data_IF_468365056703
#
_entry.id   IF_468365056703
#
_cell.length_a   1.000
_cell.length_b   1.000
_cell.length_c   1.000
_cell.angle_alpha   90.00
_cell.angle_beta   90.00
_cell.angle_gamma   90.00
#
_symmetry.space_group_name_H-M   'P 1'
#
loop_
_entity.id
_entity.type
_entity.pdbx_description
1 polymer ?
#
# COMPACT_ATOMS: atom_id res chain seq x y z
N UNK A 1 -0.61 -21.30 10.46
CA UNK A 1 -0.65 -20.57 10.91
C UNK A 1 -0.76 -19.17 9.61
N UNK A 2 -2.05 -18.52 9.30
CA UNK A 2 -1.53 -17.36 8.39
C UNK A 2 -0.71 -16.09 8.69
N UNK A 3 -0.29 -15.86 8.26
CA UNK A 3 0.69 -14.53 8.19
C UNK A 3 0.14 -13.76 7.42
N UNK A 4 -0.65 -12.81 7.96
CA UNK A 4 -0.88 -11.48 7.52
C UNK A 4 0.26 -10.72 7.28
N UNK A 5 -0.16 -9.68 6.76
CA UNK A 5 1.31 -9.01 6.38
C UNK A 5 0.37 -7.42 5.62
N UNK A 6 0.65 -6.58 6.09
CA UNK A 6 0.99 -5.15 5.43
C UNK A 6 2.03 -4.52 4.93
N UNK A 7 2.03 -3.91 3.53
CA UNK A 7 2.54 -2.94 2.76
C UNK A 7 2.20 -1.95 2.88
N UNK A 8 2.52 -0.34 2.86
CA UNK A 8 2.50 0.37 2.33
C UNK A 8 3.74 1.82 1.87
N UNK A 9 3.72 2.17 0.83
CA UNK A 9 3.97 3.15 0.26
C UNK A 9 3.61 4.41 0.37
N UNK A 10 3.93 5.83 1.11
CA UNK A 10 3.18 7.06 1.36
C UNK A 10 4.26 8.02 1.13
N UNK A 11 3.77 8.90 -0.03
CA UNK A 11 4.72 9.91 -0.54
C UNK A 11 3.79 11.22 0.30
N UNK A 12 4.89 12.00 1.53
CA UNK A 12 4.04 13.10 2.02
C UNK A 12 4.12 14.34 1.66
N UNK A 13 3.58 14.98 2.44
CA UNK A 13 3.37 16.45 2.17
C UNK A 13 4.43 17.51 2.37
N UNK A 14 4.75 18.29 1.43
CA UNK A 14 5.91 18.94 1.18
C UNK A 14 5.92 19.70 2.73
N UNK A 15 7.32 19.54 3.53
CA UNK A 15 7.81 19.89 4.60
C UNK A 15 7.44 19.02 6.35
N UNK A 16 6.83 17.93 5.82
CA UNK A 16 6.62 17.36 6.75
C UNK A 16 8.53 15.92 6.85
N UNK A 17 8.21 15.18 8.11
CA UNK A 17 9.44 14.90 7.98
C UNK A 17 9.17 13.31 8.57
N UNK A 18 9.39 12.53 7.41
CA UNK A 18 9.80 10.71 7.12
C UNK A 18 9.59 10.38 8.91
N UNK A 19 10.55 10.99 9.29
CA UNK A 19 10.64 10.16 10.82
C UNK A 19 9.74 10.10 11.87
N UNK A 20 9.30 11.70 11.67
CA UNK A 20 7.90 11.75 12.61
C UNK A 20 6.82 11.07 12.20
N UNK A 21 6.71 11.00 10.67
CA UNK A 21 5.32 10.57 9.93
C UNK A 21 5.49 9.15 10.46
N UNK A 22 6.73 8.45 10.35
CA UNK A 22 6.79 6.38 11.28
C UNK A 22 6.27 6.45 12.06
N UNK A 23 6.90 7.52 13.51
CA UNK A 23 6.62 7.04 14.55
C UNK A 23 5.39 7.49 14.91
N UNK A 24 4.42 8.23 14.10
CA UNK A 24 2.57 8.50 14.42
C UNK A 24 2.11 7.25 13.65
N UNK A 25 2.62 6.83 12.55
CA UNK A 25 2.14 5.47 12.00
C UNK A 25 1.87 4.51 13.09
N UNK A 26 3.21 4.04 13.50
CA UNK A 26 3.54 3.52 14.55
C UNK A 26 2.67 3.59 15.36
N UNK A 27 2.26 4.56 16.31
CA UNK A 27 1.82 4.82 17.26
C UNK A 27 0.34 4.77 17.13
N UNK A 28 -0.55 5.00 15.75
CA UNK A 28 -1.63 4.54 14.81
C UNK A 28 -2.08 3.11 15.27
N UNK A 29 -0.78 2.27 14.57
CA UNK A 29 -1.03 1.09 13.83
C UNK A 29 -1.15 0.49 15.12
N UNK A 30 0.08 0.82 16.14
CA UNK A 30 0.16 0.00 17.28
C UNK A 30 0.73 -1.52 17.26
N UNK A 31 1.63 -1.16 16.49
CA UNK A 31 3.05 -2.55 16.60
C UNK A 31 3.71 -1.94 15.70
N UNK A 32 5.11 -2.70 15.91
CA UNK A 32 6.52 -2.56 15.54
C UNK A 32 6.30 -2.29 13.86
N UNK A 33 6.89 -1.23 13.07
CA UNK A 33 7.12 -1.21 11.78
C UNK A 33 8.49 -1.79 11.01
N UNK A 34 8.91 -1.72 9.89
CA UNK A 34 9.73 -2.10 9.61
C UNK A 34 9.82 -0.57 8.20
N UNK A 35 10.52 0.16 8.14
CA UNK A 35 10.65 1.70 7.41
C UNK A 35 11.50 1.65 6.35
N UNK A 36 11.37 2.32 5.43
CA UNK A 36 12.51 2.87 4.43
C UNK A 36 11.95 4.57 4.32
N UNK A 37 12.67 4.88 3.57
CA UNK A 37 12.95 6.83 3.75
C UNK A 37 13.78 6.87 2.31
N UNK A 38 12.81 7.10 1.64
CA UNK A 38 13.69 8.07 0.28
C UNK A 38 13.16 9.22 0.11
N UNK A 39 13.71 10.22 0.57
CA UNK A 39 13.57 11.70 0.88
C UNK A 39 12.11 11.72 1.34
N UNK A 40 11.16 12.46 0.38
CA UNK A 40 9.73 12.39 0.92
C UNK A 40 8.81 11.18 0.84
N UNK A 41 9.26 10.11 0.42
CA UNK A 41 8.55 8.71 0.17
C UNK A 41 9.15 7.59 1.81
N UNK A 42 7.86 6.80 2.05
CA UNK A 42 8.12 6.83 2.87
C UNK A 42 7.52 4.92 2.86
N UNK A 43 8.70 3.79 2.72
CA UNK A 43 7.55 2.61 2.24
C UNK A 43 7.81 1.47 3.97
N UNK A 44 6.93 0.71 4.29
CA UNK A 44 6.45 0.15 5.39
C UNK A 44 5.91 -1.23 4.62
N UNK A 45 6.42 -1.49 5.69
CA UNK A 45 6.63 -3.31 6.20
C UNK A 45 6.01 -3.45 7.50
N UNK A 46 4.78 -3.95 7.69
CA UNK A 46 4.34 -4.55 9.08
C UNK A 46 4.19 -6.23 8.88
N UNK A 47 4.21 -6.50 9.74
CA UNK A 47 4.26 -8.21 10.11
C UNK A 47 2.92 -8.27 11.18
N UNK A 48 2.21 -9.05 10.40
CA UNK A 48 1.21 -9.52 11.52
C UNK A 48 -0.33 -8.81 11.14
N UNK A 49 -0.05 -8.08 10.21
CA UNK A 49 -0.63 -6.67 10.17
C UNK A 49 -2.38 -6.40 9.04
N UNK A 50 -3.14 -6.80 9.60
CA UNK A 50 -4.71 -6.48 8.82
C UNK A 50 -4.69 -5.09 8.79
N UNK A 51 -4.84 -3.89 9.20
CA UNK A 51 -5.21 -2.74 10.00
C UNK A 51 -4.07 -1.33 9.56
N UNK A 52 -3.13 -1.66 8.62
CA UNK A 52 -2.44 -0.80 8.00
C UNK A 52 -2.66 0.10 7.25
N UNK A 53 -3.40 -0.43 6.42
CA UNK A 53 -4.39 0.32 5.64
C UNK A 53 -4.93 1.41 6.28
N UNK A 54 -6.01 1.15 7.31
CA UNK A 54 -6.48 1.95 8.34
C UNK A 54 -6.10 3.22 8.81
N UNK A 55 -4.76 2.26 9.42
CA UNK A 55 -4.29 3.34 9.91
C UNK A 55 -3.03 4.72 9.24
N UNK A 56 -2.72 3.92 8.03
CA UNK A 56 -2.46 5.18 6.93
C UNK A 56 -3.77 6.13 6.26
N UNK A 57 -4.90 5.73 6.10
CA UNK A 57 -6.22 6.18 6.01
C UNK A 57 -6.55 7.59 6.76
N UNK A 58 -6.35 7.54 7.99
CA UNK A 58 -6.94 8.16 8.90
C UNK A 58 -5.06 9.11 9.01
N UNK A 59 -4.07 8.85 8.71
CA UNK A 59 -3.03 9.85 9.09
C UNK A 59 -2.99 11.03 7.41
N UNK A 60 -3.45 10.25 5.99
CA UNK A 60 -3.31 11.35 5.30
C UNK A 60 -4.10 12.48 4.75
N UNK A 61 -4.83 12.73 5.25
CA UNK A 61 -5.59 13.74 5.69
C UNK A 61 -4.18 14.98 6.25
N UNK A 62 -3.44 14.47 7.09
CA UNK A 62 -2.73 15.55 7.56
C UNK A 62 -1.10 15.38 7.01
N UNK A 63 -0.57 14.47 6.80
CA UNK A 63 0.23 13.53 6.63
C UNK A 63 0.79 13.51 5.26
N UNK A 64 -0.15 12.96 4.07
CA UNK A 64 0.00 12.57 2.79
C UNK A 64 -0.38 13.00 1.65
N UNK A 65 0.33 13.41 0.59
CA UNK A 65 0.00 14.04 -0.25
C UNK A 65 -0.95 12.63 -1.38
N UNK A 66 -0.55 11.38 -1.28
CA UNK A 66 -1.19 9.77 -1.64
C UNK A 66 -0.35 8.87 -0.70
N UNK A 67 -1.25 7.74 -1.18
CA UNK A 67 -0.67 6.21 -0.49
C UNK A 67 -0.63 5.32 -1.46
N UNK A 68 0.02 4.15 -1.39
CA UNK A 68 -0.27 2.86 -1.88
C UNK A 68 -0.36 1.78 -0.83
N UNK A 69 -1.53 1.36 -0.06
CA UNK A 69 -1.60 0.03 0.17
C UNK A 69 -1.81 -0.79 0.15
N UNK A 70 -1.43 -2.28 0.85
CA UNK A 70 -1.78 -3.74 0.44
C UNK A 70 -1.54 -4.76 1.67
N UNK A 71 -2.90 -5.28 1.78
CA UNK A 71 -3.16 -6.19 2.90
C UNK A 71 -3.05 -7.53 2.40
N UNK A 72 -2.15 -8.65 2.52
CA UNK A 72 -1.88 -9.79 2.34
C UNK A 72 -2.48 -10.91 3.41
N UNK A 73 -3.26 -11.68 2.62
CA UNK A 73 -4.14 -12.55 3.36
C UNK A 73 -3.67 -14.00 3.50
N UNK A 74 -2.48 -14.17 3.40
CA UNK A 74 -1.14 -15.18 2.50
C UNK A 74 -2.02 -15.89 1.28
N UNK A 75 -2.67 -17.26 1.75
CA UNK A 75 -3.04 -17.68 0.31
C UNK A 75 -4.50 -17.37 0.17
N UNK A 76 -5.33 -16.28 0.92
CA UNK A 76 -6.42 -15.82 0.64
C UNK A 76 -6.55 -14.53 -0.05
N UNK A 77 -5.35 -13.72 -0.29
CA UNK A 77 -5.01 -13.26 -1.47
C UNK A 77 -4.66 -11.43 -1.19
N UNK A 78 -4.43 -10.65 -1.32
CA UNK A 78 -4.03 -9.01 -1.31
C UNK A 78 -5.00 -8.22 -1.86
N UNK A 79 -5.44 -7.30 -0.72
CA UNK A 79 -5.93 -6.15 -0.62
C UNK A 79 -5.34 -5.02 -1.23
N UNK A 80 -5.71 -4.16 -2.49
CA UNK A 80 -4.71 -3.15 -2.78
C UNK A 80 -5.25 -1.79 -3.05
N UNK A 81 -4.84 -1.12 -2.18
CA UNK A 81 -5.73 0.40 -2.32
C UNK A 81 -4.83 1.33 -2.47
N UNK A 82 -5.17 2.63 -3.18
CA UNK A 82 -4.65 3.80 -3.59
C UNK A 82 -5.46 4.98 -2.74
N UNK A 83 -4.79 5.75 -1.87
CA UNK A 83 -5.66 6.55 -1.07
C UNK A 83 -4.89 8.13 -1.86
N UNK A 84 -5.68 8.91 -1.98
CA UNK A 84 -5.94 10.44 -1.70
C UNK A 84 -5.12 10.65 -0.48
N UNK A 85 -5.21 11.83 -1.12
CA UNK A 85 -4.62 13.19 0.15
C UNK A 85 -5.66 13.54 1.18
N UNK A 86 -7.15 13.30 1.26
CA UNK A 86 -8.34 13.10 2.26
C UNK A 86 -8.41 11.90 2.48
N UNK A 87 -7.22 10.65 2.36
CA UNK A 87 -7.32 9.01 2.65
C UNK A 87 -8.23 9.16 1.94
N UNK A 88 -9.30 9.23 0.90
CA UNK A 88 -10.11 8.32 -0.07
C UNK A 88 -9.71 7.46 -0.96
N UNK A 89 -9.86 6.07 -0.34
CA UNK A 89 -9.30 4.68 -1.34
C UNK A 89 -10.24 4.72 -2.81
N UNK A 90 -9.21 5.07 -3.43
CA UNK A 90 -9.71 4.44 -5.13
C UNK A 90 -8.95 3.10 -5.17
N UNK A 91 -9.97 1.61 -4.79
CA UNK A 91 -9.45 0.75 -4.80
C UNK A 91 -9.04 -0.14 -6.45
N UNK A 92 -8.18 -0.67 -6.07
CA UNK A 92 -7.12 -0.66 -7.54
C UNK A 92 -6.61 -2.63 -7.21
N UNK A 93 -7.26 -3.43 -8.54
CA UNK A 93 -6.67 -4.68 -7.96
C UNK A 93 -6.49 -5.59 -6.62
N UNK A 94 -7.30 -5.70 -6.04
CA UNK A 94 -7.47 -7.06 -4.82
C UNK A 94 -7.67 -8.25 -5.38
N UNK A 95 -6.67 -9.40 -5.02
CA UNK A 95 -7.03 -10.80 -5.28
C UNK A 95 -8.08 -11.69 -3.88
N UNK A 96 -8.91 -11.95 -4.44
CA UNK A 96 -9.66 -12.97 -3.07
C UNK A 96 -9.58 -14.52 -4.02
N UNK A 97 -9.36 -15.48 -2.69
CA UNK A 97 -8.88 -16.70 -3.00
C UNK A 97 -10.05 -17.39 -4.06
N UNK A 98 -11.68 -17.03 -3.64
CA UNK A 98 -12.91 -17.11 -4.25
C UNK A 98 -13.14 -16.39 -5.49
N UNK A 99 -12.56 -15.12 -5.91
CA UNK A 99 -13.14 -14.26 -6.73
C UNK A 99 -11.85 -14.87 -7.86
N UNK A 100 -13.14 -15.12 -9.27
CA UNK A 100 -12.86 -14.69 -10.98
C UNK A 100 -12.49 -13.25 -10.74
N UNK A 101 -11.33 -12.67 -11.55
CA UNK A 101 -10.80 -11.75 -12.32
C UNK A 101 -10.82 -10.47 -11.16
N UNK A 102 -10.99 -9.32 -11.71
CA UNK A 102 -11.01 -8.33 -11.36
C UNK A 102 -11.85 -8.06 -10.12
N UNK A 103 -11.87 -7.35 -8.99
CA UNK A 103 -12.51 -7.04 -8.03
C UNK A 103 -13.78 -5.64 -8.86
N UNK A 104 -15.10 -5.94 -8.42
CA UNK A 104 -16.09 -5.07 -9.26
C UNK A 104 -15.95 -3.74 -9.30
N UNK A 105 -15.22 -3.24 -8.53
CA UNK A 105 -14.90 -1.77 -8.26
C UNK A 105 -13.24 -0.94 -9.15
N UNK A 106 -12.92 -2.45 -9.20
CA UNK A 106 -11.93 -1.54 -10.28
C UNK A 106 -12.31 -1.52 -12.00
N UNK A 107 -12.31 -0.39 -12.15
CA UNK A 107 -13.11 0.60 -13.26
C UNK A 107 -12.07 1.32 -13.95
N UNK A 108 -12.01 1.54 -15.15
CA UNK A 108 -11.49 2.69 -16.12
C UNK A 108 -11.34 3.88 -15.45
N UNK A 109 -12.44 4.46 -15.09
CA UNK A 109 -12.50 5.48 -14.12
C UNK A 109 -11.67 5.36 -12.91
N UNK A 110 -11.51 4.54 -12.16
CA UNK A 110 -10.87 4.08 -10.68
C UNK A 110 -9.23 4.07 -11.23
N UNK A 111 -8.92 3.55 -12.15
CA UNK A 111 -7.75 3.40 -12.69
C UNK A 111 -7.11 4.65 -12.64
N UNK A 112 -8.00 5.56 -14.18
CA UNK A 112 -7.54 6.98 -14.00
C UNK A 112 -7.54 7.81 -12.49
N UNK A 113 -8.38 7.81 -12.25
CA UNK A 113 -8.14 8.88 -10.65
C UNK A 113 -6.93 7.89 -9.70
N UNK A 114 -6.56 6.68 -10.08
CA UNK A 114 -5.25 6.15 -9.31
C UNK A 114 -3.80 6.87 -9.76
N UNK A 115 -4.34 6.74 -11.13
CA UNK A 115 -3.51 7.33 -12.42
C UNK A 115 -3.27 9.08 -12.09
N UNK A 116 -4.06 9.72 -12.61
CA UNK A 116 -3.80 10.71 -12.13
C UNK A 116 -3.84 11.69 -10.64
N UNK A 117 -3.68 10.70 -9.29
CA UNK A 117 -3.04 10.91 -7.84
C UNK A 117 -1.66 10.79 -8.17
N UNK A 118 -1.16 9.72 -8.76
CA UNK A 118 0.69 9.86 -8.76
C UNK A 118 1.09 10.42 -10.65
N UNK A 119 0.49 11.02 -10.81
CA UNK A 119 0.85 11.78 -12.26
C UNK A 119 1.17 10.70 -13.33
N UNK A 120 1.00 9.57 -13.35
CA UNK A 120 1.47 8.57 -14.20
C UNK A 120 0.08 8.58 -15.63
N UNK A 121 0.49 8.22 -16.82
CA UNK A 121 -0.35 7.66 -17.90
C UNK A 121 -1.54 6.77 -17.41
N UNK A 122 -2.29 6.82 -17.94
CA UNK A 122 -3.38 5.85 -17.40
C UNK A 122 -3.30 4.20 -17.99
N UNK A 123 -2.56 4.23 -19.31
CA UNK A 123 -2.47 3.21 -19.95
C UNK A 123 -1.49 1.97 -19.52
N UNK A 124 -0.39 2.63 -18.25
CA UNK A 124 -0.24 1.58 -17.88
C UNK A 124 -0.51 0.99 -16.33
N UNK A 125 -1.85 1.71 -16.31
CA UNK A 125 -2.59 0.84 -15.50
C UNK A 125 -3.89 0.32 -15.98
N UNK A 126 -3.69 0.39 -17.63
CA UNK A 126 -4.94 -0.89 -17.92
C UNK A 126 -4.06 -1.94 -18.73
N UNK A 127 -2.23 -1.65 -18.50
CA UNK A 127 -1.83 -3.03 -18.87
C UNK A 127 -1.57 -3.88 -18.18
N UNK A 128 -1.73 -3.47 -16.90
CA UNK A 128 -1.44 -4.62 -15.70
C UNK A 128 -2.71 -5.32 -15.35
N UNK A 129 -3.71 -4.25 -15.42
CA UNK A 129 -5.19 -4.86 -15.54
C UNK A 129 -5.59 -5.89 -16.60
N UNK A 130 -5.13 -5.65 -17.80
CA UNK A 130 -5.46 -6.81 -19.30
C UNK A 130 -4.42 -7.91 -18.29
N UNK A 131 -3.13 -7.82 -18.39
CA UNK A 131 -2.67 -9.04 -17.97
C UNK A 131 -2.96 -9.81 -16.77
N UNK A 132 -3.52 -9.14 -15.67
CA UNK A 132 -4.56 -9.89 -14.78
C UNK A 132 -5.52 -10.64 -15.21
N UNK A 133 -6.31 -10.04 -16.22
CA UNK A 133 -7.35 -10.76 -16.76
C UNK A 133 -7.20 -12.45 -17.48
N UNK A 134 -5.92 -11.85 -18.07
CA UNK A 134 -5.46 -13.12 -18.81
C UNK A 134 -4.94 -14.21 -17.88
N UNK A 135 -4.17 -13.71 -16.56
CA UNK A 135 -3.21 -14.91 -15.93
C UNK A 135 -4.40 -15.31 -14.65
N UNK A 136 -5.32 -14.81 -14.45
CA UNK A 136 -5.86 -15.20 -13.22
C UNK A 136 -5.50 -15.03 -12.09
N UNK A 137 -6.64 -15.44 -10.98
CA UNK A 137 -6.72 -14.97 -9.48
C UNK A 137 -5.33 -16.17 -9.02
N UNK A 138 -4.22 -16.10 -9.59
CA UNK A 138 -3.43 -17.11 -8.98
C UNK A 138 -2.44 -16.35 -8.04
N UNK A 139 -2.38 -17.03 -6.48
CA UNK A 139 -0.91 -16.47 -6.16
C UNK A 139 -0.46 -17.27 -4.97
N UNK A 140 0.76 -17.90 -4.93
CA UNK A 140 1.69 -17.51 -4.02
C UNK A 140 3.46 -18.13 -4.38
N UNK A 141 3.76 -17.17 -4.56
CA UNK A 141 5.55 -16.51 -5.23
C UNK A 141 5.71 -16.94 -5.87
N UNK A 142 6.75 -16.08 -7.15
CA UNK A 142 7.78 -15.09 -6.77
C UNK A 142 7.53 -14.10 -8.26
N UNK A 143 7.36 -12.92 -7.83
CA UNK A 143 7.30 -11.74 -8.98
C UNK A 143 6.15 -11.02 -8.87
N UNK A 144 5.08 -11.33 -7.94
CA UNK A 144 4.27 -10.48 -7.28
C UNK A 144 3.17 -9.42 -8.05
N UNK A 145 2.48 -9.97 -8.48
CA UNK A 145 1.23 -9.36 -9.37
C UNK A 145 1.01 -8.10 -9.12
N UNK A 146 0.68 -8.02 -7.76
CA UNK A 146 0.18 -6.50 -7.34
C UNK A 146 1.44 -5.62 -6.59
N UNK A 147 2.71 -6.13 -7.07
CA UNK A 147 3.91 -5.13 -7.34
C UNK A 147 4.08 -4.57 -8.69
N UNK A 148 3.14 -4.88 -9.87
CA UNK A 148 3.24 -4.82 -11.14
C UNK A 148 2.37 -2.88 -10.91
N UNK A 149 1.12 -3.39 -10.29
CA UNK A 149 0.92 -2.22 -9.97
C UNK A 149 1.31 -1.25 -9.32
N UNK A 150 2.24 -1.28 -8.28
CA UNK A 150 2.72 -0.03 -7.61
C UNK A 150 4.40 -0.04 -8.51
N UNK A 151 4.51 -0.55 -9.57
CA UNK A 151 5.41 -0.31 -10.30
C UNK A 151 4.88 0.46 -11.45
N UNK A 152 3.60 0.35 -11.89
CA UNK A 152 3.02 1.36 -12.70
C UNK A 152 2.94 2.31 -12.31
N UNK A 153 2.46 2.32 -11.09
CA UNK A 153 2.43 3.99 -10.42
C UNK A 153 3.83 4.21 -9.90
N UNK A 154 4.35 4.20 -10.32
CA UNK A 154 6.31 5.20 -10.11
C UNK A 154 6.39 4.67 -8.40
N UNK A 155 6.06 3.71 -8.19
CA UNK A 155 6.45 3.40 -6.29
C UNK A 155 6.88 2.19 -6.08
N UNK A 156 7.63 1.37 -7.08
CA UNK A 156 8.44 0.21 -7.19
C UNK A 156 8.90 -0.18 -5.77
N UNK A 157 8.68 -1.04 -5.40
CA UNK A 157 9.27 -1.59 -3.90
C UNK A 157 10.54 -1.83 -4.20
N UNK A 158 11.32 -1.41 -2.77
CA UNK A 158 12.25 -1.31 -2.65
C UNK A 158 13.25 -3.10 -2.77
N UNK A 159 14.13 -3.43 -3.41
CA UNK A 159 14.40 -4.82 -2.90
C UNK A 159 16.16 -4.40 -3.37
N UNK A 160 17.07 -5.00 -2.59
CA UNK A 160 16.66 -4.82 -1.21
C UNK A 160 15.99 -4.35 -0.54
N UNK A 161 14.94 -4.70 0.74
CA UNK A 161 14.05 -3.85 1.39
C UNK A 161 15.58 -3.12 2.71
N UNK A 162 16.38 -2.47 2.80
CA UNK A 162 17.16 -2.33 4.01
C UNK A 162 16.21 -1.14 4.93
N UNK A 163 15.75 -1.45 6.09
CA UNK A 163 14.81 -1.14 7.00
C UNK A 163 15.56 -0.50 8.01
N UNK A 164 14.90 0.38 8.62
CA UNK A 164 14.79 0.59 10.23
C UNK A 164 13.77 0.23 11.00
N UNK A 165 13.69 -0.41 11.88
CA UNK A 165 12.54 -0.94 13.05
C UNK A 165 12.34 0.54 13.68
N UNK A 166 10.77 0.61 13.56
CA UNK A 166 10.00 1.66 14.54
C UNK A 166 9.27 0.94 15.55
N UNK A 167 9.27 1.31 16.58
CA UNK A 167 8.34 0.90 17.89
C UNK A 167 7.31 1.83 17.80
N UNK A 168 5.97 1.13 18.72
CA UNK A 168 4.97 2.10 18.93
C UNK A 168 5.70 2.35 20.36
N UNK A 169 5.42 3.88 20.36
CA UNK A 169 5.42 4.35 21.87
C UNK A 169 4.86 3.99 22.92
N UNK A 170 6.25 3.27 23.34
CA UNK A 170 5.45 2.57 24.98
C UNK A 170 4.36 3.87 26.26
N UNK A 171 3.49 3.37 25.99
CA UNK A 171 2.50 4.32 27.05
C UNK A 171 3.43 4.06 28.99
N UNK A 172 3.92 5.76 28.81
CA UNK A 172 4.84 5.85 29.86
C UNK A 172 3.71 5.63 31.20
N UNK A 173 3.54 4.60 31.98
CA UNK A 173 2.78 4.30 33.26
C UNK A 173 3.33 5.29 33.86
N UNK A 174 2.33 6.24 33.72
CA UNK A 174 2.25 7.35 34.88
C UNK A 174 1.67 6.96 36.38
#
# INVERSE_FOLDING_TARGET
MSSFSGWAVIDLNGGRDPEEFALALAAAHQSTLDVMIEGARVFVFADFSVTLSSAVEKLMPEWGARAITASDFDEHGVINEVLGPDGTAVHVASIEEEGEGLPDNDTVESRRAAAALFGVEPSALDEVAETWSEEGAQPSVLGVPYLRWWTALGAPWPHPFESTTVEPPTASTS
#
